data_IF_725798213774
#
_entry.id   IF_725798213774
#
_cell.length_a   1.000
_cell.length_b   1.000
_cell.length_c   1.000
_cell.angle_alpha   90.00
_cell.angle_beta   90.00
_cell.angle_gamma   90.00
#
_symmetry.space_group_name_H-M   'P 1'
#
loop_
_entity.id
_entity.type
_entity.pdbx_description
1 polymer ?
#
# COMPACT_ATOMS: atom_id res chain seq x y z
N UNK A 1 10.22 -0.45 -25.70
CA UNK A 1 10.50 -1.12 -24.15
C UNK A 1 9.13 -1.14 -23.49
N UNK A 2 9.13 -2.43 -22.44
CA UNK A 2 7.80 -2.67 -21.76
C UNK A 2 7.95 -2.03 -21.19
N UNK A 3 6.78 -1.25 -20.19
CA UNK A 3 6.45 -0.86 -19.29
C UNK A 3 5.20 -1.24 -18.64
N UNK A 4 5.50 -1.51 -17.00
CA UNK A 4 4.31 -1.90 -16.43
C UNK A 4 4.04 -0.26 -15.13
N UNK A 5 2.75 -0.18 -14.91
CA UNK A 5 2.23 0.71 -14.10
C UNK A 5 1.87 -0.35 -12.94
N UNK A 6 1.95 0.11 -11.90
CA UNK A 6 1.93 -0.36 -10.49
C UNK A 6 0.72 0.25 -9.73
N UNK A 7 -0.32 0.15 -9.55
CA UNK A 7 -1.27 1.33 -8.76
C UNK A 7 -1.95 0.49 -7.64
N UNK A 8 -2.25 1.02 -6.65
CA UNK A 8 -2.92 0.20 -5.66
C UNK A 8 -4.13 0.06 -5.77
N UNK A 9 -4.92 -1.30 -4.91
CA UNK A 9 -6.26 -0.90 -4.74
C UNK A 9 -7.30 0.04 -4.51
N UNK A 10 -8.79 -0.62 -4.94
CA UNK A 10 -9.64 0.61 -3.95
C UNK A 10 -9.42 0.56 -2.21
N UNK A 11 -8.72 -0.23 -1.58
CA UNK A 11 -8.73 -0.45 -0.02
C UNK A 11 -7.94 1.09 0.20
N UNK A 12 -6.89 0.81 -0.59
CA UNK A 12 -5.70 2.00 -0.24
C UNK A 12 -6.70 3.44 -0.91
N UNK A 13 -5.96 4.47 0.18
CA UNK A 13 -6.73 6.10 -0.32
C UNK A 13 -6.21 6.73 -1.65
N UNK A 14 -6.72 7.86 -2.13
CA UNK A 14 -6.36 8.46 -3.69
C UNK A 14 -7.19 8.00 -4.82
N UNK A 15 -8.60 7.18 -4.31
CA UNK A 15 -9.46 6.72 -5.64
C UNK A 15 -10.62 7.89 -5.39
N UNK A 16 -10.74 9.08 -5.35
CA UNK A 16 -11.48 10.07 -5.50
C UNK A 16 -11.37 10.39 -6.89
N UNK A 17 -12.26 11.04 -7.90
CA UNK A 17 -12.29 11.35 -8.75
C UNK A 17 -10.84 12.71 -9.10
N UNK A 18 -10.67 13.21 -7.99
CA UNK A 18 -9.51 13.89 -8.48
C UNK A 18 -8.05 13.40 -8.14
N UNK A 19 -8.22 12.04 -8.03
CA UNK A 19 -7.18 11.59 -7.21
C UNK A 19 -5.66 11.77 -8.47
N UNK A 20 -4.42 12.29 -8.04
CA UNK A 20 -3.40 12.04 -9.00
C UNK A 20 -3.07 11.06 -9.27
N UNK A 21 -3.41 9.64 -9.19
CA UNK A 21 -2.74 8.60 -10.12
C UNK A 21 -3.38 8.52 -11.36
N UNK A 22 -5.10 9.25 -11.81
CA UNK A 22 -5.46 9.65 -13.19
C UNK A 22 -4.52 10.33 -13.86
N UNK A 23 -4.16 11.26 -12.99
CA UNK A 23 -3.17 12.56 -13.71
C UNK A 23 -1.57 12.04 -14.23
N UNK A 24 -0.81 11.45 -13.27
CA UNK A 24 0.52 10.69 -13.01
C UNK A 24 0.65 9.62 -13.85
N UNK A 25 -0.03 8.83 -14.14
CA UNK A 25 -0.02 7.86 -15.78
C UNK A 25 -0.47 8.75 -16.72
N UNK A 26 -1.79 9.54 -16.99
CA UNK A 26 -1.65 10.16 -18.47
C UNK A 26 -0.01 10.86 -18.56
N UNK A 27 0.75 11.58 -17.65
CA UNK A 27 2.13 12.64 -18.11
C UNK A 27 2.51 11.35 -17.93
N UNK A 28 2.97 10.15 -17.39
CA UNK A 28 4.11 9.29 -17.56
C UNK A 28 3.84 8.71 -19.27
N UNK A 29 2.71 8.32 -19.38
CA UNK A 29 2.50 7.92 -20.71
C UNK A 29 2.77 8.69 -21.66
N UNK A 30 2.40 10.13 -21.97
CA UNK A 30 2.87 11.15 -22.45
C UNK A 30 4.37 11.24 -23.16
N UNK A 31 4.76 10.95 -21.93
CA UNK A 31 6.50 11.07 -22.25
C UNK A 31 6.56 9.52 -22.37
N UNK A 32 6.30 8.68 -22.49
CA UNK A 32 6.96 7.47 -23.03
C UNK A 32 6.69 7.61 -24.32
N UNK A 33 5.76 8.06 -24.55
CA UNK A 33 5.09 7.85 -25.97
C UNK A 33 5.66 8.33 -26.99
N UNK A 34 6.60 10.31 -26.25
CA UNK A 34 7.12 10.73 -26.69
C UNK A 34 8.48 9.71 -26.77
N UNK A 35 9.15 9.16 -26.02
CA UNK A 35 9.88 8.45 -26.11
C UNK A 35 10.36 6.77 -26.97
N UNK A 36 8.88 6.86 -27.95
CA UNK A 36 8.77 6.05 -28.41
C UNK A 36 8.31 4.70 -27.71
N UNK A 37 8.12 4.59 -26.62
CA UNK A 37 7.35 3.46 -26.32
C UNK A 37 5.90 3.06 -27.13
N UNK A 38 5.33 2.04 -27.51
CA UNK A 38 4.22 1.64 -28.09
C UNK A 38 2.95 1.67 -26.97
N UNK A 39 1.92 1.87 -27.11
CA UNK A 39 0.72 1.24 -26.32
C UNK A 39 0.69 0.20 -26.31
N UNK A 40 0.89 -0.85 -27.32
CA UNK A 40 0.98 -2.39 -26.90
C UNK A 40 2.00 -2.63 -25.69
N UNK A 41 2.70 -2.01 -25.65
CA UNK A 41 4.13 -2.23 -24.45
C UNK A 41 3.56 -1.90 -23.15
N UNK A 42 2.75 -1.40 -23.04
CA UNK A 42 2.09 -0.80 -21.08
C UNK A 42 1.29 -1.79 -21.16
N UNK A 43 1.39 -2.13 -19.88
CA UNK A 43 0.24 -2.53 -18.87
C UNK A 43 0.18 -1.74 -17.65
N UNK A 44 -0.99 -2.19 -17.22
CA UNK A 44 -1.27 -1.48 -15.72
C UNK A 44 -1.72 -2.59 -15.11
N UNK A 45 -0.96 -2.75 -14.14
CA UNK A 45 -1.40 -3.50 -13.17
C UNK A 45 -1.42 -3.33 -11.77
N UNK A 46 -2.82 -3.76 -11.22
CA UNK A 46 -3.40 -3.50 -9.89
C UNK A 46 -2.85 -4.50 -8.54
N UNK A 47 -1.48 -3.82 -7.45
CA UNK A 47 -1.14 -4.23 -6.75
C UNK A 47 -2.30 -4.41 -5.30
N UNK A 48 -2.44 -5.41 -5.47
CA UNK A 48 -3.43 -5.66 -4.32
C UNK A 48 -2.95 -6.56 -2.84
N UNK A 49 -1.81 -7.15 -3.48
CA UNK A 49 -1.03 -8.10 -2.46
C UNK A 49 -1.90 -9.15 -1.87
N UNK A 50 -2.10 -9.21 -0.74
CA UNK A 50 -2.86 -10.51 -0.38
C UNK A 50 -4.83 -9.63 -0.23
N UNK A 51 -4.37 -8.77 -0.54
CA UNK A 51 -6.01 -8.18 -0.50
C UNK A 51 -6.99 -8.58 -1.93
N UNK A 52 -8.25 -8.62 -1.76
CA UNK A 52 -9.23 -9.13 -3.09
C UNK A 52 -8.70 -8.39 -3.97
N UNK A 53 -8.90 -9.05 -5.50
CA UNK A 53 -8.23 -8.23 -6.90
C UNK A 53 -9.69 -7.64 -6.83
N UNK A 54 -8.39 -6.38 -7.74
CA UNK A 54 -9.46 -5.28 -8.32
C UNK A 54 -10.89 -6.16 -9.08
N UNK A 55 -12.12 -5.26 -8.76
CA UNK A 55 -13.40 -5.75 -9.46
C UNK A 55 -13.12 -4.79 -10.87
N UNK A 56 -13.90 -4.89 -11.88
CA UNK A 56 -14.50 -3.88 -13.05
C UNK A 56 -14.89 -3.06 -12.58
N UNK A 57 -15.76 -2.76 -11.91
CA UNK A 57 -15.91 -1.22 -11.28
C UNK A 57 -15.01 -0.70 -11.07
N UNK A 58 -14.56 -1.59 -10.07
CA UNK A 58 -13.34 -0.84 -8.77
C UNK A 58 -11.83 -0.13 -9.97
N UNK A 59 -11.91 -0.84 -10.90
CA UNK A 59 -10.45 -0.73 -11.95
C UNK A 59 -11.14 0.67 -12.91
N UNK A 60 -12.32 1.23 -13.10
CA UNK A 60 -12.88 2.07 -13.56
C UNK A 60 -13.08 3.29 -12.88
N UNK A 61 -13.31 2.77 -11.42
CA UNK A 61 -13.42 4.16 -10.34
C UNK A 61 -11.67 4.55 -10.34
N UNK A 62 -10.62 3.39 -9.90
CA UNK A 62 -9.23 4.32 -10.08
C UNK A 62 -8.68 4.98 -11.05
N UNK A 63 -8.76 3.81 -12.11
CA UNK A 63 -7.96 4.95 -13.41
C UNK A 63 -9.10 5.80 -14.06
N UNK A 64 -10.17 5.98 -13.80
CA UNK A 64 -11.23 7.18 -14.55
C UNK A 64 -11.69 6.54 -15.98
N UNK A 65 -12.88 6.75 -16.53
CA UNK A 65 -13.31 6.33 -17.75
C UNK A 65 -12.42 6.09 -18.91
N UNK A 66 -11.59 7.30 -19.15
CA UNK A 66 -10.51 7.73 -20.30
C UNK A 66 -9.14 6.21 -20.14
N UNK A 67 -8.73 6.29 -19.18
CA UNK A 67 -7.59 5.45 -19.06
C UNK A 67 -8.51 3.77 -18.98
N UNK A 68 -9.48 4.19 -18.75
CA UNK A 68 -10.52 2.34 -18.42
C UNK A 68 -11.00 1.52 -20.07
N UNK A 69 -10.96 3.00 -20.48
CA UNK A 69 -11.45 2.40 -22.14
C UNK A 69 -10.64 2.27 -23.04
N UNK A 70 -9.57 2.73 -23.01
CA UNK A 70 -8.35 3.07 -23.85
C UNK A 70 -7.28 1.53 -23.31
N UNK A 71 -6.94 0.99 -21.92
CA UNK A 71 -6.30 -0.39 -21.93
C UNK A 71 -7.02 -1.39 -21.90
N UNK A 72 -8.80 -1.35 -20.98
CA UNK A 72 -9.17 -2.34 -21.29
C UNK A 72 -9.52 -3.70 -22.33
N UNK A 73 -10.13 -2.63 -23.16
CA UNK A 73 -10.35 -3.44 -23.86
C UNK A 73 -9.44 -4.42 -24.91
N UNK A 74 -8.31 -3.86 -24.38
CA UNK A 74 -6.84 -4.69 -25.23
C UNK A 74 -6.71 -5.49 -23.64
N UNK A 75 -6.73 -6.08 -23.14
CA UNK A 75 -6.64 -7.02 -22.26
C UNK A 75 -4.91 -6.10 -21.23
N UNK A 76 -4.94 -5.04 -21.60
CA UNK A 76 -3.95 -4.50 -21.03
C UNK A 76 -3.74 -4.07 -19.42
N UNK A 77 -5.05 -4.22 -18.69
CA UNK A 77 -5.00 -4.32 -16.93
C UNK A 77 -5.45 -5.65 -16.33
N UNK A 78 -4.96 -5.85 -15.68
CA UNK A 78 -5.01 -7.00 -14.61
C UNK A 78 -4.57 -6.92 -13.27
N UNK A 79 -4.98 -7.42 -12.39
CA UNK A 79 -4.88 -7.85 -11.24
C UNK A 79 -3.18 -8.41 -10.34
N UNK A 80 -2.66 -8.35 -9.50
CA UNK A 80 -1.76 -9.30 -9.31
C UNK A 80 -2.44 -10.36 -8.21
N UNK A 81 -1.99 -11.23 -7.95
CA UNK A 81 -2.25 -12.89 -7.50
C UNK A 81 -0.84 -13.27 -6.90
N UNK A 82 -1.24 -12.87 -5.28
CA UNK A 82 -0.27 -13.80 -4.61
C UNK A 82 -0.17 -15.24 -4.39
N UNK A 83 -0.88 -15.51 -5.45
CA UNK A 83 -0.92 -17.06 -5.51
C UNK A 83 -0.81 -18.02 -6.45
N UNK A 84 -0.78 -16.96 -7.56
CA UNK A 84 -0.60 -17.66 -8.92
C UNK A 84 0.95 -17.53 -9.30
N UNK A 85 1.65 -18.88 -8.80
CA UNK A 85 2.77 -19.30 -9.66
C UNK A 85 3.24 -19.02 -11.23
N UNK A 86 2.09 -19.31 -11.94
CA UNK A 86 2.50 -18.96 -13.22
C UNK A 86 3.12 -17.53 -13.35
N UNK A 87 2.88 -16.32 -12.88
CA UNK A 87 2.83 -14.75 -13.28
C UNK A 87 3.64 -14.89 -11.68
N UNK A 88 4.55 -15.46 -11.18
CA UNK A 88 5.73 -15.49 -10.12
C UNK A 88 6.98 -15.52 -10.42
N UNK A 89 7.76 -14.89 -10.08
CA UNK A 89 9.42 -15.60 -10.36
C UNK A 89 10.09 -15.36 -8.93
N UNK A 90 10.88 -16.65 -8.29
CA UNK A 90 11.80 -16.13 -7.18
C UNK A 90 12.80 -16.12 -7.93
N UNK A 91 12.73 -14.58 -6.67
CA UNK A 91 14.51 -13.72 -7.03
C UNK A 91 15.30 -14.46 -5.75
N UNK A 92 14.76 -15.62 -4.82
CA UNK A 92 15.46 -16.34 -3.95
C UNK A 92 15.22 -15.07 -2.86
N UNK A 93 16.59 -15.45 -1.60
CA UNK A 93 16.57 -14.98 -0.08
C UNK A 93 17.26 -13.41 -0.05
N UNK A 94 17.03 -12.52 0.19
CA UNK A 94 17.55 -11.14 1.03
C UNK A 94 18.77 -11.71 2.10
N UNK A 95 20.07 -10.77 1.64
CA UNK A 95 21.43 -10.91 2.99
C UNK A 95 20.61 -11.48 4.13
N UNK A 96 19.35 -10.98 4.66
CA UNK A 96 18.72 -10.96 5.81
C UNK A 96 17.76 -12.22 5.97
N UNK A 97 17.72 -13.68 4.84
CA UNK A 97 16.82 -14.59 5.15
C UNK A 97 15.51 -14.71 4.80
N UNK A 98 15.30 -13.10 4.00
CA UNK A 98 13.90 -13.31 3.87
C UNK A 98 13.39 -13.71 2.26
N UNK A 99 12.61 -14.31 1.61
CA UNK A 99 12.13 -14.86 0.89
C UNK A 99 11.79 -14.00 -0.27
N UNK A 100 12.10 -13.41 -1.02
CA UNK A 100 11.46 -12.79 -2.26
C UNK A 100 10.94 -13.22 -3.55
N UNK A 101 9.43 -13.13 -3.60
CA UNK A 101 8.69 -14.23 -5.11
C UNK A 101 8.03 -13.20 -5.64
N UNK A 102 8.01 -12.29 -6.84
CA UNK A 102 7.87 -11.18 -7.25
C UNK A 102 7.03 -11.42 -8.49
N UNK A 103 5.86 -10.16 -8.80
CA UNK A 103 5.29 -10.82 -10.29
C UNK A 103 6.07 -10.60 -11.15
N UNK A 104 5.63 -11.24 -11.97
CA UNK A 104 6.56 -11.19 -13.38
C UNK A 104 6.36 -10.07 -14.17
N UNK A 105 4.79 -9.75 -14.64
CA UNK A 105 5.15 -8.36 -15.30
C UNK A 105 5.95 -7.71 -14.27
N UNK A 106 6.57 -7.12 -13.56
CA UNK A 106 7.26 -6.21 -12.62
C UNK A 106 8.69 -6.99 -13.37
N UNK A 107 8.74 -7.86 -13.40
CA UNK A 107 10.14 -8.87 -13.52
C UNK A 107 10.49 -8.66 -14.94
N UNK A 108 9.51 -8.95 -15.71
CA UNK A 108 10.07 -8.39 -17.23
C UNK A 108 10.16 -7.44 -17.65
N UNK A 109 9.51 -6.51 -17.04
CA UNK A 109 9.31 -5.16 -18.21
C UNK A 109 10.48 -4.21 -17.78
N UNK A 110 10.61 -3.70 -18.83
CA UNK A 110 12.07 -2.68 -18.92
C UNK A 110 11.87 -1.47 -18.13
N UNK A 111 10.83 -0.69 -17.61
CA UNK A 111 10.28 -0.02 -16.63
C UNK A 111 9.11 -0.46 -15.60
N UNK A 112 9.13 -0.34 -14.39
CA UNK A 112 8.66 -0.13 -13.54
C UNK A 112 8.11 1.10 -12.76
N UNK A 113 6.81 1.47 -12.70
CA UNK A 113 6.73 2.79 -12.42
C UNK A 113 5.67 2.43 -11.27
N UNK A 114 5.20 3.18 -10.28
CA UNK A 114 5.20 2.70 -8.85
C UNK A 114 3.81 4.38 -9.04
N UNK A 115 2.80 4.05 -9.00
CA UNK A 115 1.65 5.36 -8.79
C UNK A 115 0.71 4.69 -7.31
N UNK A 116 2.16 5.22 -6.38
CA UNK A 116 1.30 5.32 -4.60
C UNK A 116 0.50 6.47 -4.03
N UNK A 117 0.95 6.17 -2.89
CA UNK A 117 0.76 7.54 -2.19
C UNK A 117 1.27 7.05 -0.44
N UNK A 118 1.44 8.28 0.19
CA UNK A 118 2.30 8.29 1.53
C UNK A 118 1.24 8.58 2.14
N UNK A 119 1.16 7.92 3.21
CA UNK A 119 -0.03 7.91 3.99
C UNK A 119 0.47 7.08 5.21
N UNK A 120 0.14 7.08 6.66
CA UNK A 120 0.60 6.33 8.00
C UNK A 120 0.24 5.11 8.14
N UNK A 121 1.10 4.28 7.30
CA UNK A 121 0.99 2.72 8.55
C UNK A 121 1.79 2.63 10.03
N UNK A 122 1.05 1.91 10.57
CA UNK A 122 1.13 1.65 11.85
C UNK A 122 2.31 1.21 12.44
N UNK A 123 2.51 0.17 11.57
CA UNK A 123 3.98 -0.77 11.88
C UNK A 123 4.85 -0.91 10.73
N UNK A 124 4.43 0.16 9.63
CA UNK A 124 5.90 0.12 8.82
C UNK A 124 6.11 1.69 8.56
N UNK A 125 5.94 2.25 9.05
CA UNK A 125 6.21 3.57 8.69
C UNK A 125 5.41 4.46 8.10
N UNK A 126 5.24 4.75 6.92
CA UNK A 126 4.34 5.47 5.54
C UNK A 126 4.11 4.06 4.47
N UNK A 127 3.31 4.12 3.50
CA UNK A 127 2.91 3.41 2.20
C UNK A 127 3.52 4.12 1.26
N UNK A 128 3.59 3.42 0.09
CA UNK A 128 4.38 4.08 -1.24
C UNK A 128 5.83 3.34 -1.38
N UNK A 129 6.38 4.03 -2.56
CA UNK A 129 7.93 3.68 -2.24
C UNK A 129 8.35 1.76 -2.28
N UNK A 130 8.97 1.54 -1.17
CA UNK A 130 9.65 -0.17 -1.49
C UNK A 130 8.53 -0.51 -0.39
N UNK A 131 7.28 0.03 0.50
CA UNK A 131 6.16 -1.05 0.89
C UNK A 131 5.56 -1.47 -0.16
N UNK A 132 5.01 -0.36 -1.48
CA UNK A 132 4.55 -0.31 -2.52
C UNK A 132 4.94 -1.98 -3.53
N UNK A 133 6.05 -2.08 -3.68
CA UNK A 133 6.46 -3.60 -4.08
C UNK A 133 6.69 -4.33 -3.06
N UNK A 134 6.73 -4.50 -1.61
CA UNK A 134 6.92 -5.43 -1.00
C UNK A 134 6.08 -6.08 -0.62
N UNK A 135 4.67 -5.18 -0.43
CA UNK A 135 3.81 -5.84 -0.28
C UNK A 135 2.18 -5.99 -0.76
N UNK A 136 2.56 -5.23 -2.60
CA UNK A 136 1.71 -5.46 -3.22
C UNK A 136 1.70 -6.43 -4.55
N UNK A 137 3.06 -6.54 -4.74
CA UNK A 137 3.17 -6.82 -5.96
C UNK A 137 4.46 -8.22 -5.48
N UNK A 138 3.96 -9.10 -4.25
CA UNK A 138 4.77 -10.15 -4.17
C UNK A 138 3.91 -11.44 -3.84
N UNK A 139 4.46 -12.72 -3.75
CA UNK A 139 3.58 -13.60 -2.96
C UNK A 139 3.68 -13.64 -1.69
N UNK A 140 2.97 -14.41 -1.17
CA UNK A 140 1.96 -14.09 0.28
C UNK A 140 3.41 -14.28 0.85
N UNK A 141 3.93 -15.49 1.08
CA UNK A 141 5.67 -16.15 1.91
C UNK A 141 6.54 -15.34 1.97
N UNK A 142 6.61 -13.76 0.92
CA UNK A 142 7.44 -12.66 0.90
C UNK A 142 6.79 -11.58 1.95
N UNK A 143 5.18 -11.67 1.65
CA UNK A 143 4.67 -10.48 2.62
C UNK A 143 4.78 -10.91 4.18
N UNK A 144 4.24 -12.37 4.46
CA UNK A 144 4.68 -13.25 5.88
C UNK A 144 6.05 -13.34 6.40
N UNK A 145 7.30 -12.74 5.65
CA UNK A 145 8.33 -12.13 6.46
C UNK A 145 8.53 -10.49 7.01
N UNK A 146 7.63 -10.34 6.81
CA UNK A 146 6.96 -8.96 7.90
C UNK A 146 6.11 -8.49 8.58
N UNK A 147 5.19 -9.60 7.82
CA UNK A 147 3.59 -9.66 8.70
C UNK A 147 3.75 -10.73 9.85
N UNK A 148 4.74 -10.82 10.63
CA UNK A 148 4.40 -12.21 11.72
C UNK A 148 4.47 -10.89 13.43
N UNK A 149 4.06 -11.45 14.29
CA UNK A 149 3.92 -10.63 15.41
C UNK A 149 5.24 -10.16 15.83
N UNK A 150 6.28 -10.94 15.78
CA UNK A 150 7.92 -11.14 16.46
C UNK A 150 7.98 -9.57 15.59
N UNK A 151 7.67 -8.92 14.36
CA UNK A 151 8.23 -7.68 13.34
C UNK A 151 7.06 -6.69 14.29
N UNK A 152 5.71 -7.31 14.09
CA UNK A 152 4.94 -6.25 14.42
C UNK A 152 4.78 -5.20 15.88
N UNK A 153 4.72 -6.44 16.70
CA UNK A 153 4.35 -6.34 17.84
C UNK A 153 5.44 -6.00 18.96
N UNK A 154 7.05 -5.75 18.66
CA UNK A 154 7.91 -5.33 19.29
C UNK A 154 7.14 -4.50 20.63
N UNK A 155 8.09 -4.82 21.64
CA UNK A 155 7.95 -3.49 22.74
C UNK A 155 8.78 -2.47 22.55
N UNK A 156 10.07 -2.39 21.45
CA UNK A 156 10.18 -0.91 21.41
C UNK A 156 9.46 -0.22 20.08
N UNK A 157 7.86 -0.83 19.95
CA UNK A 157 7.65 -0.63 18.94
C UNK A 157 6.91 0.93 18.66
N UNK A 158 7.55 2.32 17.31
CA UNK A 158 6.87 3.16 17.75
C UNK A 158 5.64 3.12 16.65
N UNK A 159 4.57 3.91 16.62
CA UNK A 159 4.01 4.15 15.47
C UNK A 159 4.18 4.43 14.49
N UNK A 160 4.07 4.60 13.04
CA UNK A 160 4.30 4.80 11.96
C UNK A 160 5.85 5.38 12.06
N UNK A 161 6.76 4.49 12.30
CA UNK A 161 8.38 4.90 12.57
C UNK A 161 8.65 4.29 11.19
N UNK A 162 9.57 5.42 10.69
CA UNK A 162 10.31 4.78 9.45
C UNK A 162 11.35 3.94 9.50
N UNK A 163 12.01 4.04 11.25
CA UNK A 163 13.15 2.78 11.63
C UNK A 163 12.89 1.87 11.92
N UNK A 164 11.47 1.54 12.32
CA UNK A 164 11.00 -0.02 12.52
C UNK A 164 11.62 -1.12 11.85
N UNK A 165 11.19 -2.21 12.30
CA UNK A 165 11.67 -3.67 11.49
C UNK A 165 11.05 -3.66 10.75
N UNK A 166 9.61 -3.75 10.48
CA UNK A 166 8.90 -4.20 9.33
C UNK A 166 9.39 -2.49 8.17
N UNK A 167 9.55 -1.75 8.15
CA UNK A 167 9.88 -0.43 7.50
C UNK A 167 11.61 -1.03 6.69
N UNK A 168 12.41 -1.70 7.71
CA UNK A 168 13.54 -2.11 7.14
C UNK A 168 13.44 -3.24 6.20
N UNK A 169 12.29 -4.20 6.43
CA UNK A 169 12.33 -5.49 5.59
C UNK A 169 11.66 -4.86 4.58
N UNK A 170 11.01 -3.87 4.10
CA UNK A 170 10.34 -2.92 3.30
C UNK A 170 11.51 -2.90 2.60
N UNK A 171 12.38 -1.76 2.68
CA UNK A 171 13.68 -1.11 2.26
C UNK A 171 14.60 -2.26 1.47
N UNK A 172 14.60 -3.57 2.26
CA UNK A 172 15.33 -4.15 2.13
C UNK A 172 15.10 -5.37 0.99
N UNK A 173 13.63 -5.85 0.90
CA UNK A 173 13.32 -6.62 0.16
C UNK A 173 13.14 -5.78 -1.42
N UNK A 174 12.80 -4.31 -1.36
CA UNK A 174 12.63 -3.38 -2.39
C UNK A 174 13.80 -3.64 -2.88
N UNK A 175 14.82 -3.05 -2.42
CA UNK A 175 16.58 -2.91 -3.06
C UNK A 175 16.83 -3.61 -3.51
N UNK A 176 16.60 -5.33 -3.00
CA UNK A 176 16.58 -6.65 -3.68
C UNK A 176 16.04 -7.42 -4.74
N UNK A 177 15.37 -6.72 -4.76
CA UNK A 177 13.88 -6.75 -6.12
C UNK A 177 15.21 -5.88 -7.42
N UNK A 178 15.49 -4.44 -6.47
CA UNK A 178 16.06 -4.08 -8.07
C UNK A 178 17.37 -4.32 -8.45
N UNK A 179 18.34 -4.68 -7.35
CA UNK A 179 19.40 -5.56 -7.53
C UNK A 179 19.42 -6.59 -8.74
N UNK A 180 18.06 -7.49 -8.19
CA UNK A 180 18.16 -8.69 -9.07
C UNK A 180 17.27 -8.83 -10.36
N UNK A 181 16.56 -7.61 -10.73
CA UNK A 181 15.76 -6.93 -11.91
C UNK A 181 16.63 -6.26 -12.67
N UNK A 182 18.06 -5.57 -12.46
CA UNK A 182 19.47 -4.77 -12.44
C UNK A 182 18.90 -3.90 -13.06
N UNK A 183 17.32 -3.03 -12.54
CA UNK A 183 16.10 -1.78 -12.64
C UNK A 183 15.86 -1.48 -11.44
N UNK A 184 15.40 0.06 -11.40
CA UNK A 184 15.30 0.88 -10.39
C UNK A 184 13.72 0.80 -10.25
N UNK A 185 12.96 1.31 -9.71
CA UNK A 185 11.51 1.28 -9.38
C UNK A 185 11.46 2.45 -9.26
N UNK A 186 10.66 3.29 -10.48
CA UNK A 186 10.01 4.86 -10.48
C UNK A 186 8.86 4.97 -9.39
N UNK A 187 8.76 6.02 -8.71
CA UNK A 187 7.72 6.30 -7.89
C UNK A 187 6.81 7.81 -8.30
N UNK A 188 5.89 7.76 -8.09
CA UNK A 188 4.98 9.07 -8.27
C UNK A 188 3.57 8.97 -6.61
N UNK A 189 4.58 9.22 -5.50
CA UNK A 189 3.48 9.14 -4.69
C UNK A 189 2.78 10.43 -3.81
N UNK A 190 1.78 10.33 -3.86
CA UNK A 190 1.13 11.45 -3.24
C UNK A 190 1.29 11.40 -1.54
N UNK A 191 1.14 12.37 -0.95
CA UNK A 191 1.08 12.68 0.65
C UNK A 191 -0.20 13.29 0.59
N UNK A 192 -1.09 12.56 1.59
CA UNK A 192 -2.76 12.76 1.36
C UNK A 192 -3.24 13.10 2.99
N UNK A 193 -4.19 13.69 3.04
CA UNK A 193 -4.48 14.16 3.95
C UNK A 193 -5.87 13.02 4.32
N UNK A 194 -6.46 13.56 5.51
CA UNK A 194 -7.84 12.71 6.14
C UNK A 194 -8.90 12.73 5.20
N UNK A 195 -8.89 13.72 4.13
CA UNK A 195 -10.04 13.34 3.67
C UNK A 195 -9.81 13.06 1.82
N UNK A 196 -8.60 12.61 1.89
CA UNK A 196 -7.66 11.81 0.59
C UNK A 196 -7.17 12.65 -0.12
N UNK A 197 -7.15 14.47 0.21
CA UNK A 197 -6.61 15.33 -1.02
C UNK A 197 -5.21 14.76 -0.66
N UNK A 198 -4.73 15.03 -2.22
CA UNK A 198 -3.20 15.64 -2.37
C UNK A 198 -2.31 17.02 -1.80
N UNK A 199 -1.66 16.59 -0.69
CA UNK A 199 -0.95 17.81 -0.21
C UNK A 199 0.13 18.26 -0.58
N UNK A 200 0.97 16.86 -1.00
CA UNK A 200 1.92 16.96 -2.37
C UNK A 200 2.23 15.97 -2.54
N UNK A 201 2.91 15.84 -4.06
CA UNK A 201 3.30 14.43 -5.23
C UNK A 201 4.30 14.52 -5.11
N UNK A 202 5.65 13.54 -4.93
CA UNK A 202 6.75 13.34 -5.45
C UNK A 202 7.49 12.35 -6.26
N UNK A 203 7.73 12.56 -7.24
CA UNK A 203 8.27 11.32 -8.25
C UNK A 203 9.48 11.22 -8.51
N UNK A 204 10.10 10.05 -8.54
CA UNK A 204 11.66 10.04 -8.66
C UNK A 204 11.46 8.17 -8.15
N UNK A 205 13.22 8.08 -8.28
CA UNK A 205 13.55 6.42 -7.77
C UNK A 205 12.84 6.37 -6.42
N UNK A 206 12.50 5.16 -5.88
CA UNK A 206 12.32 4.90 -4.87
C UNK A 206 12.75 4.84 -3.48
N UNK A 207 14.21 4.61 -3.46
CA UNK A 207 15.02 5.28 -2.58
C UNK A 207 15.36 6.61 -2.05
N UNK A 208 15.29 7.78 -2.56
CA UNK A 208 15.38 9.06 -3.24
C UNK A 208 14.19 9.65 -2.54
N UNK A 209 13.10 9.16 -3.33
CA UNK A 209 11.75 9.89 -2.89
C UNK A 209 11.11 9.36 -1.67
N UNK A 210 10.90 8.04 -1.07
CA UNK A 210 10.89 7.95 0.32
C UNK A 210 11.15 8.95 0.79
N UNK A 211 12.12 9.31 1.53
CA UNK A 211 12.94 10.09 2.86
C UNK A 211 11.89 11.71 1.96
N UNK A 212 12.17 12.36 0.55
CA UNK A 212 11.39 13.42 0.93
C UNK A 212 9.42 13.39 1.21
N UNK A 213 9.19 12.63 0.62
CA UNK A 213 7.69 12.35 0.80
C UNK A 213 7.32 11.81 2.33
N UNK A 214 8.29 11.69 2.96
CA UNK A 214 8.19 11.60 4.59
C UNK A 214 7.89 12.52 5.20
N UNK A 215 8.97 13.73 4.98
CA UNK A 215 8.96 14.94 5.68
C UNK A 215 7.63 15.40 5.86
N UNK A 216 6.95 15.83 4.61
CA UNK A 216 5.58 16.22 4.77
C UNK A 216 4.33 15.50 5.51
N UNK A 217 4.70 13.84 5.13
CA UNK A 217 3.54 13.00 5.63
C UNK A 217 3.79 13.16 7.53
N UNK A 218 4.93 12.96 7.49
CA UNK A 218 5.38 13.85 9.45
C UNK A 218 4.58 14.40 10.02
N UNK A 219 4.72 15.88 9.45
CA UNK A 219 4.02 16.75 9.45
C UNK A 219 2.35 16.60 9.63
N UNK A 220 2.15 15.80 8.95
CA UNK A 220 0.55 15.55 8.91
C UNK A 220 0.31 14.63 10.17
N UNK A 221 1.55 13.59 10.03
CA UNK A 221 0.83 12.54 11.06
C UNK A 221 1.05 12.70 12.34
N UNK A 222 1.99 13.40 12.93
CA UNK A 222 2.15 13.93 14.20
C UNK A 222 1.35 15.24 14.47
N UNK A 223 0.28 15.38 14.74
CA UNK A 223 -0.24 16.74 14.79
C UNK A 223 -0.80 17.08 16.30
N UNK A 224 -1.12 16.30 16.73
CA UNK A 224 -1.53 16.52 18.15
C UNK A 224 -0.47 14.96 19.30
N UNK A 225 -0.11 16.32 20.48
CA UNK A 225 1.04 15.86 21.62
C UNK A 225 0.00 15.75 22.59
N UNK A 226 0.45 14.94 23.61
CA UNK A 226 -0.84 14.15 24.83
C UNK A 226 -0.30 14.50 25.78
N UNK A 227 -0.63 15.64 26.35
CA UNK A 227 0.08 16.00 27.89
C UNK A 227 -0.18 15.21 29.15
N UNK A 228 -0.86 14.03 28.93
CA UNK A 228 -1.58 13.54 30.12
C UNK A 228 -1.67 12.07 29.36
N UNK A 229 -1.65 10.95 29.94
CA UNK A 229 -2.66 9.49 29.83
C UNK A 229 -3.40 9.41 30.13
N UNK A 230 -4.18 8.85 29.50
CA UNK A 230 -6.08 8.77 28.94
C UNK A 230 -6.16 7.34 29.63
N UNK A 231 -7.21 7.24 30.97
CA UNK A 231 -8.27 6.27 31.23
C UNK A 231 -8.80 5.56 30.85
N UNK A 232 -9.44 6.30 29.13
CA UNK A 232 -10.67 6.41 28.85
C UNK A 232 -10.06 6.13 27.10
N UNK A 233 -11.01 5.71 25.91
CA UNK A 233 -10.53 5.74 24.82
C UNK A 233 -11.41 5.57 24.04
N UNK A 234 -11.79 6.23 23.37
CA UNK A 234 -13.61 6.02 22.31
C UNK A 234 -12.67 5.80 20.63
N UNK A 235 -12.82 4.33 20.35
CA UNK A 235 -13.04 4.56 18.90
C UNK A 235 -13.94 3.92 17.95
N UNK A 236 -14.61 4.97 17.04
CA UNK A 236 -15.54 4.92 15.90
C UNK A 236 -15.23 4.09 14.79
N UNK A 237 -15.67 3.10 14.12
CA UNK A 237 -15.73 1.43 14.13
C UNK A 237 -16.64 1.84 12.54
N UNK A 238 -16.32 2.57 11.62
CA UNK A 238 -17.53 2.84 10.59
C UNK A 238 -17.75 1.42 9.76
N UNK A 239 -18.90 0.78 9.41
CA UNK A 239 -18.59 -0.22 8.64
C UNK A 239 -17.56 -0.32 7.32
N UNK A 240 -17.68 0.56 6.30
CA UNK A 240 -16.43 0.43 5.61
C UNK A 240 -14.90 0.67 6.25
N UNK A 241 -14.51 0.40 7.13
CA UNK A 241 -13.48 0.73 8.05
C UNK A 241 -12.15 0.02 6.79
N UNK A 242 -11.00 0.65 6.89
CA UNK A 242 -10.04 0.70 6.20
C UNK A 242 -10.12 -1.03 4.99
N UNK A 243 -10.56 -1.72 5.52
CA UNK A 243 -10.82 -2.66 4.00
C UNK A 243 -11.68 -3.22 3.30
N UNK A 244 -12.85 -1.95 3.63
CA UNK A 244 -13.73 -1.95 2.73
C UNK A 244 -15.03 -2.60 3.63
N UNK A 245 -16.24 -2.82 3.12
CA UNK A 245 -17.35 -3.61 3.54
C UNK A 245 -17.28 -4.58 4.12
N UNK A 246 -17.90 -4.65 5.57
CA UNK A 246 -17.44 -5.69 6.25
C UNK A 246 -17.13 -5.36 7.71
N UNK A 247 -15.46 -4.62 7.68
CA UNK A 247 -14.61 -4.63 8.65
C UNK A 247 -14.83 -4.12 9.93
N UNK A 248 -16.32 -3.11 9.44
CA UNK A 248 -17.23 -2.88 10.82
C UNK A 248 -18.18 -3.67 11.48
N UNK A 249 -18.55 -4.65 10.22
CA UNK A 249 -19.02 -5.41 11.05
C UNK A 249 -18.86 -6.72 11.59
N UNK A 250 -17.49 -6.99 10.85
CA UNK A 250 -16.95 -8.28 10.96
C UNK A 250 -16.73 -8.35 12.30
N UNK A 251 -16.55 -8.98 13.76
CA UNK A 251 -15.87 -8.98 15.07
C UNK A 251 -14.34 -8.88 14.89
N UNK A 252 -14.19 -10.28 13.65
CA UNK A 252 -12.58 -10.70 14.23
C UNK A 252 -11.71 -9.62 13.25
N UNK A 253 -12.23 -8.84 12.55
CA UNK A 253 -11.67 -8.01 11.35
C UNK A 253 -11.68 -6.35 12.57
N UNK A 254 -12.84 -6.10 13.25
CA UNK A 254 -12.85 -5.20 14.26
C UNK A 254 -11.68 -5.46 15.23
N UNK A 255 -11.79 -6.78 15.71
CA UNK A 255 -10.82 -6.60 16.55
C UNK A 255 -9.22 -6.26 16.59
N UNK A 256 -9.06 -6.70 15.39
CA UNK A 256 -7.94 -6.48 14.20
C UNK A 256 -7.49 -4.92 14.69
N UNK A 257 -8.85 -4.24 13.83
CA UNK A 257 -8.30 -2.47 14.17
C UNK A 257 -8.15 -2.47 14.65
N UNK A 258 -8.83 -2.75 16.34
CA UNK A 258 -8.69 -2.52 17.63
C UNK A 258 -7.67 -2.73 17.99
N UNK A 259 -7.03 -3.51 17.38
CA UNK A 259 -6.20 -3.88 18.41
C UNK A 259 -4.56 -3.21 17.79
N UNK A 260 -4.63 -2.64 16.34
CA UNK A 260 -4.01 -1.69 15.87
C UNK A 260 -4.08 -0.46 16.39
N UNK A 261 -5.17 -0.02 16.99
CA UNK A 261 -5.42 1.05 17.69
C UNK A 261 -4.81 1.42 19.06
N UNK A 262 -5.13 0.16 19.86
CA UNK A 262 -4.17 -0.33 21.17
C UNK A 262 -2.32 0.08 21.36
N UNK A 263 -2.02 -0.53 20.24
CA UNK A 263 -0.73 -0.62 20.13
C UNK A 263 -0.21 0.65 19.67
N UNK A 264 -0.89 1.50 18.59
CA UNK A 264 -0.77 2.56 18.35
C UNK A 264 -1.34 3.79 19.49
N UNK A 265 -1.52 3.69 20.67
CA UNK A 265 -1.38 4.73 21.55
C UNK A 265 -1.32 4.01 22.45
N UNK A 266 -0.19 2.92 22.94
CA UNK A 266 0.21 2.36 24.17
C UNK A 266 0.98 3.62 24.56
N UNK A 267 1.68 4.38 24.30
CA UNK A 267 2.73 5.10 25.23
C UNK A 267 1.97 6.38 26.24
N UNK A 268 0.04 6.65 25.27
CA UNK A 268 -0.26 7.72 26.05
C UNK A 268 -1.73 7.17 26.53
N UNK A 269 -1.58 5.74 26.98
CA UNK A 269 -2.61 5.09 27.75
C UNK A 269 -2.25 4.76 29.37
N UNK A 270 -3.03 4.99 30.25
CA UNK A 270 -2.81 4.57 31.66
C UNK A 270 -2.79 3.55 31.39
N UNK A 271 -2.12 3.12 33.29
CA UNK A 271 -2.11 1.81 32.81
C UNK A 271 -3.46 0.37 33.28
N UNK A 272 -4.18 1.34 33.47
CA UNK A 272 -5.55 0.66 33.50
C UNK A 272 -6.56 2.02 32.67
N UNK A 273 -6.46 0.96 31.35
CA UNK A 273 -7.65 2.13 30.48
C UNK A 273 -8.63 0.74 29.84
N UNK A 274 -9.73 2.01 29.43
CA UNK A 274 -10.78 0.93 29.20
C UNK A 274 -11.14 2.18 27.47
N UNK A 275 -11.48 0.79 26.86
CA UNK A 275 -11.82 1.12 25.38
C UNK A 275 -12.60 0.74 25.00
N UNK A 276 -13.68 2.22 24.71
CA UNK A 276 -14.92 2.29 24.10
C UNK A 276 -14.79 2.07 22.42
N UNK A 277 -15.59 1.30 22.15
CA UNK A 277 -15.68 0.58 20.59
C UNK A 277 -16.95 1.02 20.51
N UNK A 278 -17.41 2.34 19.18
CA UNK A 278 -18.57 2.23 18.86
C UNK A 278 -18.43 1.41 17.29
N UNK A 279 -19.21 0.64 17.17
CA UNK A 279 -19.71 -0.07 15.60
C UNK A 279 -20.84 -0.87 15.56
N UNK A 280 -21.36 -0.88 14.66
CA UNK A 280 -22.44 -2.07 14.15
C UNK A 280 -22.52 -3.07 14.32
N UNK A 281 -21.14 -4.05 14.39
CA UNK A 281 -20.72 -5.56 14.59
C UNK A 281 -21.92 -6.21 14.68
N UNK A 282 -22.78 -6.66 13.71
CA UNK A 282 -23.63 -7.38 13.56
C UNK A 282 -23.24 -8.97 13.87
N UNK A 283 -22.13 -9.12 13.42
CA UNK A 283 -21.56 -10.61 13.13
C UNK A 283 -21.61 -10.55 11.64
N UNK A 284 -22.04 -9.53 10.77
CA UNK A 284 -22.11 -10.03 9.09
C UNK A 284 -20.35 -9.82 8.60
N UNK A 285 -20.40 -11.11 7.99
CA UNK A 285 -18.91 -11.71 7.11
C UNK A 285 -19.19 -11.61 5.74
N UNK A 286 -18.25 -11.01 5.14
CA UNK A 286 -18.68 -10.91 3.42
C UNK A 286 -18.05 -12.09 2.80
N UNK A 287 -18.82 -13.00 2.15
CA UNK A 287 -18.64 -14.48 2.20
C UNK A 287 -17.76 -13.97 0.31
N UNK A 288 -17.49 -12.96 0.08
CA UNK A 288 -16.45 -13.44 -0.80
C UNK A 288 -15.15 -12.79 -1.01
N UNK A 289 -14.79 -11.94 0.05
CA UNK A 289 -13.75 -11.15 0.40
C UNK A 289 -13.52 -11.54 1.61
N UNK A 290 -13.79 -11.64 2.88
CA UNK A 290 -13.41 -11.54 4.13
C UNK A 290 -14.14 -12.28 5.10
#
# INVERSE_FOLDING_TARGET
STVVFVIPDIVKGGNQPTSHRKVAIRACLDELYAAGVEKKDVLLLFSNGLHPRATVPEMKTILGPELFQEFYPTGQITSHDSEDYKHLVDLGYTPQGDHVILNKYVYDADVAILIGHTQGNPYGGYSGGYKHCATGITHWRSISAHHVPQVMHRQDFVPVSTSSEMRHKFDQQGMYMEEKMGKKFFCCDAVLDTQNRQIEINSGWAKQMQPVSWKTADKRTYVHWAKKKYDVVVFGMPTKFHYGDGMGTNPIQMMQALSAQVIRHKRVLADRCVFIVSSICDGWFHEERW
#
